data_IF_147193119590
#
_entry.id   IF_147193119590
#
_cell.length_a   1.000
_cell.length_b   1.000
_cell.length_c   1.000
_cell.angle_alpha   90.00
_cell.angle_beta   90.00
_cell.angle_gamma   90.00
#
_symmetry.space_group_name_H-M   'P 1'
#
loop_
_entity.id
_entity.type
_entity.pdbx_description
1 polymer ?
#
# COMPACT_ATOMS: atom_id res chain seq x y z
N UNK A 1 -20.84 31.21 -49.43
CA UNK A 1 -19.64 31.85 -48.64
C UNK A 1 -19.78 31.98 -47.33
N UNK A 2 -18.52 31.85 -46.59
CA UNK A 2 -18.18 31.81 -45.08
C UNK A 2 -18.57 30.57 -44.17
N UNK A 3 -18.29 29.60 -44.53
CA UNK A 3 -18.09 28.23 -44.32
C UNK A 3 -16.64 27.79 -43.87
N UNK A 4 -15.64 28.48 -42.90
CA UNK A 4 -14.37 28.33 -42.85
C UNK A 4 -13.92 28.88 -41.32
N UNK A 5 -13.17 27.94 -40.56
CA UNK A 5 -12.65 28.81 -39.31
C UNK A 5 -13.06 29.41 -38.16
N UNK A 6 -13.00 29.28 -37.35
CA UNK A 6 -11.89 28.52 -36.40
C UNK A 6 -12.72 27.74 -34.87
N UNK A 7 -11.90 26.45 -35.32
CA UNK A 7 -11.71 25.43 -34.03
C UNK A 7 -10.16 26.30 -33.55
N UNK A 8 -9.77 26.34 -32.43
CA UNK A 8 -9.08 26.85 -31.48
C UNK A 8 -8.98 26.96 -30.45
N UNK A 9 -9.41 26.39 -29.66
CA UNK A 9 -9.39 26.41 -27.94
C UNK A 9 -9.38 25.30 -27.50
N UNK A 10 -8.72 24.32 -27.33
CA UNK A 10 -8.18 23.26 -26.83
C UNK A 10 -6.77 23.26 -26.61
N UNK A 11 -6.61 23.87 -25.76
CA UNK A 11 -5.08 24.20 -25.41
C UNK A 11 -4.88 24.24 -23.58
N UNK A 12 -4.98 22.64 -23.10
CA UNK A 12 -5.19 22.66 -22.06
C UNK A 12 -3.23 21.74 -22.16
N UNK A 13 -2.62 22.92 -21.58
CA UNK A 13 -1.02 21.92 -21.66
C UNK A 13 -1.29 21.25 -20.66
N UNK A 14 -1.34 19.66 -20.49
CA UNK A 14 -1.58 18.90 -19.80
C UNK A 14 0.30 18.35 -19.65
N UNK A 15 0.68 19.16 -18.92
CA UNK A 15 2.09 18.61 -18.43
C UNK A 15 2.17 17.88 -17.58
N UNK A 16 1.33 16.44 -17.89
CA UNK A 16 1.60 15.32 -17.03
C UNK A 16 2.94 14.89 -17.27
N UNK A 17 4.28 15.96 -17.21
CA UNK A 17 5.84 15.06 -16.64
C UNK A 17 5.18 14.01 -15.97
N UNK A 18 5.75 13.01 -15.98
CA UNK A 18 6.05 11.69 -14.90
C UNK A 18 6.74 12.37 -14.15
N UNK A 19 6.30 13.03 -12.65
CA UNK A 19 7.01 13.26 -11.68
C UNK A 19 7.91 11.81 -11.66
N UNK A 20 8.92 11.68 -11.69
CA UNK A 20 9.62 10.47 -10.99
C UNK A 20 9.16 10.47 -9.68
N UNK A 21 8.35 10.48 -9.10
CA UNK A 21 8.03 10.11 -7.49
C UNK A 21 9.47 9.44 -7.05
N UNK A 22 10.67 9.15 -7.08
CA UNK A 22 11.43 8.77 -6.21
C UNK A 22 10.39 8.93 -5.09
N UNK A 23 10.09 7.78 -4.66
CA UNK A 23 9.15 7.80 -2.95
C UNK A 23 9.91 8.68 -1.74
N UNK A 24 10.19 8.89 -1.98
CA UNK A 24 11.47 9.46 -0.24
C UNK A 24 10.93 10.40 0.24
N UNK A 25 9.10 11.05 0.22
CA UNK A 25 8.18 11.96 0.86
C UNK A 25 8.16 11.39 1.97
N UNK A 26 8.28 11.75 3.06
CA UNK A 26 8.61 11.30 4.40
C UNK A 26 6.87 10.85 4.73
N UNK A 27 5.95 11.74 4.34
CA UNK A 27 4.55 11.50 3.68
C UNK A 27 4.01 10.23 3.10
N UNK A 28 4.73 9.44 2.77
CA UNK A 28 4.58 7.99 2.37
C UNK A 28 4.78 7.23 2.99
N UNK A 29 5.07 7.47 4.43
CA UNK A 29 5.87 5.81 5.29
C UNK A 29 4.89 5.88 6.42
N UNK A 30 4.47 5.12 6.62
CA UNK A 30 3.46 4.55 7.90
C UNK A 30 4.58 4.93 9.04
N UNK A 31 4.44 4.94 10.26
CA UNK A 31 4.92 4.44 11.82
C UNK A 31 4.69 3.83 12.63
N UNK A 32 6.10 2.84 12.82
CA UNK A 32 5.98 1.44 13.54
C UNK A 32 7.15 1.51 14.22
N UNK A 33 7.10 2.16 15.86
CA UNK A 33 7.85 2.28 16.25
C UNK A 33 9.31 3.26 16.08
N UNK A 34 10.29 2.64 15.89
CA UNK A 34 11.25 3.38 15.31
C UNK A 34 11.56 3.32 13.60
N UNK A 35 10.32 2.33 13.03
CA UNK A 35 10.59 2.03 12.02
C UNK A 35 9.68 2.51 11.00
N UNK A 36 9.96 3.12 9.72
CA UNK A 36 9.65 3.57 8.66
C UNK A 36 8.60 2.90 7.51
N UNK A 37 7.98 1.48 7.62
CA UNK A 37 7.24 0.86 6.51
C UNK A 37 6.81 1.86 5.44
N UNK A 38 7.25 1.67 4.04
CA UNK A 38 5.96 2.46 2.73
C UNK A 38 5.20 1.29 2.62
N UNK A 39 4.44 2.03 1.85
CA UNK A 39 2.71 1.77 1.62
C UNK A 39 3.31 0.19 0.73
N UNK A 40 2.46 -0.91 1.59
CA UNK A 40 2.19 -1.97 1.22
C UNK A 40 3.68 -2.95 2.07
N UNK A 41 4.13 -2.77 2.81
CA UNK A 41 4.93 -3.40 3.84
C UNK A 41 3.74 -3.97 4.86
N UNK A 42 4.80 -5.25 5.46
CA UNK A 42 4.09 -6.02 6.08
C UNK A 42 5.33 -6.18 7.28
N UNK A 43 4.66 -5.52 8.52
CA UNK A 43 5.62 -6.34 9.97
C UNK A 43 4.49 -7.37 10.72
N UNK A 44 5.72 -8.30 11.04
CA UNK A 44 5.23 -9.69 11.68
C UNK A 44 5.84 -9.48 13.06
N UNK A 45 4.97 -9.59 14.38
CA UNK A 45 6.10 -9.63 15.11
C UNK A 45 4.63 -10.89 16.58
N UNK A 46 5.81 -12.24 17.13
CA UNK A 46 5.43 -12.89 17.67
C UNK A 46 5.15 -12.14 19.06
N UNK A 47 4.08 -12.00 19.88
CA UNK A 47 3.89 -11.36 20.59
C UNK A 47 2.92 -12.52 21.87
N UNK A 48 3.78 -12.70 23.34
CA UNK A 48 3.30 -13.51 24.35
C UNK A 48 3.45 -15.08 23.75
N UNK A 49 4.16 -15.89 23.35
CA UNK A 49 4.23 -16.88 22.66
C UNK A 49 3.61 -17.62 22.21
N UNK A 50 2.22 -16.89 21.51
CA UNK A 50 0.72 -17.92 21.16
C UNK A 50 0.21 -16.80 20.47
N UNK A 51 0.27 -15.50 20.04
CA UNK A 51 -0.46 -14.64 19.29
C UNK A 51 0.44 -13.94 18.54
N UNK A 52 0.27 -13.68 16.98
CA UNK A 52 1.14 -12.63 16.33
C UNK A 52 0.13 -11.06 16.01
N UNK A 53 1.18 -10.18 15.98
CA UNK A 53 0.93 -9.12 15.68
C UNK A 53 1.20 -8.86 14.03
N UNK A 54 0.12 -8.50 12.99
CA UNK A 54 0.40 -8.57 11.88
C UNK A 54 -0.13 -6.89 11.66
N UNK A 55 0.84 -6.16 10.87
CA UNK A 55 0.80 -4.89 10.59
C UNK A 55 1.06 -4.54 9.04
N UNK A 56 0.20 -3.75 8.83
CA UNK A 56 0.24 -3.53 7.46
C UNK A 56 0.03 -1.74 7.20
N UNK A 57 1.27 -1.15 6.02
CA UNK A 57 0.87 -0.24 6.20
C UNK A 57 -0.09 0.16 4.52
N UNK A 58 -1.59 0.40 4.33
CA UNK A 58 -1.88 0.49 3.40
C UNK A 58 -1.85 1.64 3.22
N UNK A 59 -2.29 2.69 4.54
CA UNK A 59 -2.86 4.21 4.09
C UNK A 59 -1.63 4.75 5.07
N UNK A 60 -0.43 5.35 5.04
CA UNK A 60 0.36 6.22 5.42
C UNK A 60 -0.27 7.51 6.17
N UNK A 61 -0.07 8.03 7.27
CA UNK A 61 1.13 7.48 8.28
C UNK A 61 0.88 6.71 8.94
N UNK A 62 -0.37 5.78 8.79
CA UNK A 62 -0.66 4.98 9.98
C UNK A 62 -0.44 3.80 10.12
N UNK A 63 -0.18 2.82 10.52
CA UNK A 63 -0.20 0.85 10.43
C UNK A 63 -1.33 1.02 10.94
N UNK A 64 -2.00 -0.46 10.25
CA UNK A 64 -2.97 -0.89 10.15
C UNK A 64 -2.76 -2.28 10.81
N UNK A 65 -3.23 -2.68 12.51
CA UNK A 65 -2.88 -4.20 12.80
C UNK A 65 -3.77 -5.01 13.26
N UNK A 66 -3.18 -6.14 13.23
CA UNK A 66 -4.32 -7.19 13.80
C UNK A 66 -3.93 -8.01 14.89
N UNK A 67 -4.02 -8.50 15.59
CA UNK A 67 -4.01 -9.36 16.41
C UNK A 67 -4.51 -10.93 16.29
N UNK A 68 -3.57 -11.89 15.79
CA UNK A 68 -3.95 -13.48 15.44
C UNK A 68 -3.18 -14.68 15.65
N UNK A 69 -3.71 -15.92 15.52
CA UNK A 69 -2.96 -16.77 16.24
C UNK A 69 -1.31 -17.27 15.50
N UNK A 70 -0.20 -17.64 16.46
CA UNK A 70 0.72 -17.54 15.92
C UNK A 70 1.18 -17.80 14.59
N UNK A 71 -0.05 -19.03 14.06
CA UNK A 71 0.57 -19.63 12.53
C UNK A 71 0.19 -18.10 11.54
N UNK A 72 -0.17 -17.38 12.16
CA UNK A 72 -0.20 -15.76 11.20
C UNK A 72 1.35 -15.00 10.87
N UNK A 73 2.29 -15.33 11.89
CA UNK A 73 3.51 -15.08 11.99
C UNK A 73 4.50 -15.74 10.92
N UNK A 74 4.18 -17.23 11.21
CA UNK A 74 4.93 -17.79 10.56
C UNK A 74 4.27 -18.44 8.72
N UNK A 75 3.27 -18.07 8.38
CA UNK A 75 2.96 -18.52 7.29
C UNK A 75 3.10 -17.15 6.22
N UNK A 76 3.59 -17.41 5.30
CA UNK A 76 3.40 -16.46 4.18
C UNK A 76 2.37 -16.05 3.80
N UNK A 77 2.02 -14.81 3.20
CA UNK A 77 0.52 -14.12 2.85
C UNK A 77 0.34 -15.52 1.52
N UNK A 78 0.71 -16.03 0.27
CA UNK A 78 0.42 -17.34 -0.35
C UNK A 78 -0.13 -18.54 0.55
N UNK A 79 0.69 -18.70 1.28
CA UNK A 79 0.25 -19.82 2.59
C UNK A 79 -1.24 -19.71 2.96
N UNK A 80 -1.34 -18.68 2.88
CA UNK A 80 -2.62 -18.27 4.30
C UNK A 80 -4.12 -18.65 3.15
N UNK A 81 -3.64 -17.75 1.67
CA UNK A 81 -4.51 -17.62 0.52
C UNK A 81 -4.61 -19.07 0.22
N UNK A 82 -3.82 -20.59 0.18
CA UNK A 82 -3.55 -21.14 -0.36
C UNK A 82 -4.91 -22.40 1.03
N UNK A 83 -4.79 -21.92 2.14
CA UNK A 83 -5.15 -22.89 3.33
C UNK A 83 -6.44 -22.27 3.22
N UNK A 84 -7.17 -21.36 2.94
CA UNK A 84 -8.51 -20.56 2.34
C UNK A 84 -9.58 -21.38 1.26
N UNK A 85 -8.42 -21.61 0.73
CA UNK A 85 -9.06 -22.65 -0.90
C UNK A 85 -9.72 -24.31 -0.64
N UNK A 86 -8.71 -24.83 1.01
CA UNK A 86 -8.93 -26.11 0.75
C UNK A 86 -9.89 -26.48 1.91
N UNK A 87 -10.74 -25.47 2.26
CA UNK A 87 -12.05 -25.33 3.02
C UNK A 87 -13.76 -25.74 2.07
N UNK A 88 -13.53 -26.21 0.87
CA UNK A 88 -14.75 -26.46 0.08
C UNK A 88 -14.59 -28.22 0.18
#
# INVERSE_FOLDING_TARGET
DEAAELLARESIPSAHTPVDISDDRPEMLCKFGTRNPRRGDVIRQLTNGDTCLLCVCDVPPLMTCFIGPKVACTRSVEDINKSARFRK
#
